data_IF_443772260453
#
_entry.id   IF_443772260453
#
_cell.length_a   1.000
_cell.length_b   1.000
_cell.length_c   1.000
_cell.angle_alpha   90.00
_cell.angle_beta   90.00
_cell.angle_gamma   90.00
#
_symmetry.space_group_name_H-M   'P 1'
#
loop_
_entity.id
_entity.type
_entity.pdbx_description
1 polymer ?
#
# COMPACT_ATOMS: atom_id res chain seq x y z
N UNK A 1 42.56 1.72 -20.83
CA UNK A 1 43.63 2.42 -19.61
C UNK A 1 42.74 3.24 -18.31
N UNK A 2 42.10 3.68 -18.74
CA UNK A 2 41.20 4.55 -17.80
C UNK A 2 39.86 3.83 -17.12
N UNK A 3 39.39 3.35 -17.94
CA UNK A 3 38.37 2.37 -17.18
C UNK A 3 38.92 0.90 -16.95
N UNK A 4 40.05 0.66 -17.06
CA UNK A 4 40.07 -0.26 -15.73
C UNK A 4 40.84 -0.15 -14.76
N UNK A 5 41.16 1.26 -14.39
CA UNK A 5 41.43 2.36 -13.03
C UNK A 5 39.79 2.04 -12.36
N UNK A 6 39.41 2.61 -12.75
CA UNK A 6 37.60 2.81 -12.25
C UNK A 6 36.97 1.25 -12.10
N UNK A 7 37.54 -0.11 -12.78
CA UNK A 7 36.85 -1.39 -12.40
C UNK A 7 38.09 -1.66 -11.29
N UNK A 8 39.26 -1.43 -11.36
CA UNK A 8 40.34 -1.91 -10.17
C UNK A 8 39.52 -1.16 -8.70
N UNK A 9 39.60 0.13 -8.67
CA UNK A 9 39.08 0.63 -7.14
C UNK A 9 37.41 0.23 -7.19
N UNK A 10 36.61 0.09 -7.99
CA UNK A 10 35.48 -0.65 -8.07
C UNK A 10 35.35 -2.35 -7.58
N UNK A 11 36.13 -2.57 -7.78
CA UNK A 11 36.10 -4.29 -7.33
C UNK A 11 37.26 -4.58 -6.18
N UNK A 12 38.14 -3.27 -5.32
CA UNK A 12 38.65 -3.50 -4.69
C UNK A 12 38.14 -4.00 -3.17
N UNK A 13 38.57 -4.66 -2.20
CA UNK A 13 37.36 -4.44 -0.44
C UNK A 13 39.06 -3.86 -0.19
N UNK A 14 39.86 -3.06 -0.61
CA UNK A 14 41.05 -2.18 0.24
C UNK A 14 40.89 -0.87 -0.18
N UNK A 15 41.22 -0.14 0.87
CA UNK A 15 41.28 1.63 0.73
C UNK A 15 42.40 1.94 -0.38
N UNK A 16 41.49 2.09 -1.50
CA UNK A 16 42.77 2.90 -2.50
C UNK A 16 43.54 3.86 -2.01
N UNK A 17 45.25 4.18 -2.49
CA UNK A 17 45.76 5.17 -2.92
C UNK A 17 44.95 6.12 -2.48
N UNK A 18 45.27 7.57 -2.29
CA UNK A 18 44.75 9.27 -2.34
C UNK A 18 44.63 9.46 -3.77
N UNK A 19 46.38 9.48 -4.32
CA UNK A 19 46.39 9.70 -5.98
C UNK A 19 46.00 8.44 -6.54
N UNK A 20 45.73 7.47 -6.61
CA UNK A 20 44.70 6.85 -7.03
C UNK A 20 43.28 6.62 -7.24
N UNK A 21 42.79 7.20 -6.17
CA UNK A 21 41.27 8.06 -6.09
C UNK A 21 41.56 8.93 -6.60
N UNK A 22 41.94 10.18 -6.92
CA UNK A 22 42.22 11.26 -7.37
C UNK A 22 42.36 11.16 -9.03
N UNK A 23 43.27 10.18 -9.24
CA UNK A 23 42.85 9.61 -10.92
C UNK A 23 41.52 9.14 -10.95
N UNK A 24 41.15 8.73 -10.50
CA UNK A 24 39.73 7.42 -11.09
C UNK A 24 38.88 8.67 -11.02
N UNK A 25 38.61 9.54 -10.01
CA UNK A 25 37.75 10.45 -9.97
C UNK A 25 37.70 12.02 -11.30
N UNK A 26 38.78 11.79 -11.58
CA UNK A 26 39.18 12.75 -12.82
C UNK A 26 38.80 12.18 -13.78
N UNK A 27 38.62 11.08 -14.27
CA UNK A 27 37.72 9.47 -15.12
C UNK A 27 36.35 10.16 -15.02
N UNK A 28 35.78 9.50 -14.12
CA UNK A 28 34.84 9.82 -13.62
C UNK A 28 34.13 11.41 -14.00
N UNK A 29 34.62 11.94 -14.00
CA UNK A 29 34.12 13.28 -14.06
C UNK A 29 34.35 13.79 -15.90
N UNK A 30 35.10 13.22 -16.36
CA UNK A 30 34.78 13.31 -17.51
C UNK A 30 33.64 12.19 -18.33
N UNK A 31 33.45 10.57 -17.62
CA UNK A 31 32.64 10.17 -17.92
C UNK A 31 30.99 10.68 -18.34
N UNK A 32 31.01 11.34 -16.91
CA UNK A 32 30.00 11.94 -16.34
C UNK A 32 29.79 13.31 -16.90
N UNK A 33 30.60 14.00 -18.11
CA UNK A 33 30.15 15.02 -18.84
C UNK A 33 30.17 16.60 -17.32
N UNK A 34 31.21 16.23 -16.13
CA UNK A 34 30.86 17.20 -15.11
C UNK A 34 32.42 17.55 -14.59
N UNK A 35 32.24 18.65 -13.48
CA UNK A 35 33.51 18.82 -12.92
C UNK A 35 33.87 18.02 -12.40
N UNK A 36 35.19 18.25 -12.21
CA UNK A 36 35.99 17.22 -10.53
C UNK A 36 35.23 17.50 -9.47
N UNK A 37 34.88 18.93 -9.00
CA UNK A 37 34.75 18.92 -7.96
C UNK A 37 33.20 18.80 -7.97
N UNK A 38 32.20 18.35 -8.92
CA UNK A 38 30.62 17.43 -9.10
C UNK A 38 31.09 16.32 -8.48
N UNK A 39 32.09 15.77 -9.30
CA UNK A 39 32.49 14.01 -9.35
C UNK A 39 32.12 14.17 -7.87
N UNK A 40 33.52 14.67 -6.82
CA UNK A 40 34.14 14.72 -5.84
C UNK A 40 32.97 14.85 -4.64
N UNK A 41 31.73 15.59 -4.92
CA UNK A 41 30.97 16.07 -4.06
C UNK A 41 29.86 14.95 -4.37
N UNK A 42 29.73 14.01 -5.13
CA UNK A 42 28.35 12.59 -5.63
C UNK A 42 28.88 11.73 -5.12
N UNK A 43 30.80 12.02 -5.08
CA UNK A 43 31.71 10.34 -4.12
C UNK A 43 31.25 10.77 -2.55
N UNK A 44 31.75 11.92 -2.11
CA UNK A 44 31.68 12.40 -0.72
C UNK A 44 29.77 11.87 -0.31
N UNK A 45 28.85 12.37 -0.32
CA UNK A 45 27.33 12.26 -0.58
C UNK A 45 26.81 10.80 -0.57
N UNK A 46 27.97 9.79 -1.00
CA UNK A 46 27.15 8.41 -1.71
C UNK A 46 28.53 7.10 -0.81
N UNK A 47 29.79 7.55 -0.64
CA UNK A 47 30.94 7.05 0.18
C UNK A 47 30.11 6.90 2.09
N UNK A 48 30.09 5.58 2.49
CA UNK A 48 30.14 4.92 4.07
C UNK A 48 30.94 4.83 4.48
N UNK A 49 30.86 4.46 5.94
CA UNK A 49 32.69 4.15 6.67
C UNK A 49 32.90 2.23 6.07
N UNK A 50 31.46 1.58 5.83
CA UNK A 50 31.41 0.38 5.45
C UNK A 50 31.67 0.36 4.08
N UNK A 51 31.53 1.09 3.27
CA UNK A 51 31.43 1.25 1.86
C UNK A 51 31.83 2.91 1.02
N UNK A 52 33.29 2.82 1.17
CA UNK A 52 33.89 4.22 0.79
C UNK A 52 33.64 4.46 -0.65
N UNK A 53 33.96 3.00 -1.74
CA UNK A 53 33.73 3.49 -3.08
C UNK A 53 32.44 3.19 -3.64
N UNK A 54 31.33 3.25 -2.70
CA UNK A 54 29.94 2.97 -3.34
C UNK A 54 29.66 3.85 -4.67
N UNK A 55 30.02 4.70 -4.51
CA UNK A 55 29.66 5.80 -6.10
C UNK A 55 30.07 5.17 -7.20
N UNK A 56 31.64 4.95 -6.92
CA UNK A 56 32.26 4.21 -8.29
C UNK A 56 32.02 2.86 -8.63
N UNK A 57 31.67 1.93 -7.87
CA UNK A 57 31.04 0.98 -7.92
C UNK A 57 29.48 0.72 -8.34
N UNK A 58 28.71 1.73 -8.15
CA UNK A 58 27.85 2.52 -9.04
C UNK A 58 28.04 2.63 -10.36
N UNK A 59 28.68 3.42 -10.60
CA UNK A 59 28.93 4.06 -12.07
C UNK A 59 29.64 2.68 -12.86
N UNK A 60 30.67 2.02 -12.85
CA UNK A 60 31.10 0.86 -13.03
C UNK A 60 30.04 -0.31 -13.22
N UNK A 61 29.66 -0.46 -12.45
CA UNK A 61 27.78 -1.37 -12.91
C UNK A 61 27.53 -1.15 -13.55
N UNK A 62 26.59 0.25 -13.92
CA UNK A 62 25.93 0.91 -15.00
C UNK A 62 26.33 1.00 -16.47
N UNK A 63 27.72 1.33 -16.61
CA UNK A 63 28.48 1.32 -17.79
C UNK A 63 28.98 0.16 -18.28
N UNK A 64 29.31 -1.19 -17.38
CA UNK A 64 29.17 -2.43 -17.55
C UNK A 64 28.33 -3.21 -18.34
N UNK A 65 26.89 -2.80 -18.34
CA UNK A 65 25.97 -3.11 -18.60
C UNK A 65 25.74 -2.77 -19.81
N UNK A 66 25.98 -1.07 -20.18
CA UNK A 66 25.93 -0.47 -21.74
C UNK A 66 26.85 -0.97 -22.45
N UNK A 67 28.11 -1.12 -21.80
CA UNK A 67 29.14 -1.94 -22.32
C UNK A 67 28.85 -3.80 -23.16
N UNK A 68 28.24 -4.09 -22.20
CA UNK A 68 28.08 -5.54 -22.57
C UNK A 68 26.69 -5.19 -23.42
N UNK A 69 25.98 -4.15 -23.97
CA UNK A 69 24.94 -4.53 -24.48
C UNK A 69 25.53 -4.01 -25.63
N UNK A 70 26.37 -2.95 -26.15
CA UNK A 70 26.82 -2.46 -27.23
C UNK A 70 27.95 -3.89 -28.16
N UNK A 71 28.84 -4.30 -27.14
CA UNK A 71 29.38 -5.35 -27.15
C UNK A 71 28.63 -6.65 -28.03
N UNK A 72 27.47 -6.75 -27.76
CA UNK A 72 26.68 -8.13 -27.89
C UNK A 72 25.90 -7.64 -29.29
N UNK A 73 25.82 -6.35 -30.17
CA UNK A 73 24.93 -6.01 -30.54
C UNK A 73 23.58 -5.79 -30.27
N UNK A 74 23.23 -5.87 -28.72
CA UNK A 74 21.84 -5.51 -28.57
C UNK A 74 21.54 -4.53 -28.47
N UNK A 75 20.95 -3.70 -29.03
CA UNK A 75 20.40 -2.14 -29.29
C UNK A 75 18.70 -2.56 -27.99
N UNK A 76 19.05 -1.65 -27.27
CA UNK A 76 18.07 -1.46 -26.37
C UNK A 76 17.09 -0.52 -27.15
N UNK A 77 15.75 -0.73 -27.37
CA UNK A 77 15.22 0.47 -28.17
C UNK A 77 13.69 0.66 -27.66
N UNK A 78 13.66 1.71 -27.14
CA UNK A 78 12.58 1.63 -25.96
C UNK A 78 11.87 3.19 -26.91
N UNK A 79 10.46 2.35 -27.31
CA UNK A 79 9.67 2.89 -27.78
C UNK A 79 8.11 3.21 -27.33
N UNK A 80 7.59 4.07 -27.32
CA UNK A 80 6.31 4.94 -26.35
C UNK A 80 5.47 5.03 -27.42
N UNK A 81 4.49 4.39 -27.52
CA UNK A 81 3.37 4.26 -28.73
C UNK A 81 2.35 4.53 -28.06
N UNK A 82 1.09 5.48 -28.54
CA UNK A 82 -0.37 6.11 -28.05
C UNK A 82 -1.04 4.96 -27.38
N UNK A 83 -0.81 3.49 -28.36
CA UNK A 83 -1.41 2.77 -27.98
C UNK A 83 -0.64 1.75 -26.83
N UNK A 84 0.43 1.65 -26.42
CA UNK A 84 1.12 1.08 -25.66
C UNK A 84 1.11 2.11 -24.37
N UNK A 85 0.91 3.26 -24.22
CA UNK A 85 0.29 4.24 -23.06
C UNK A 85 -0.71 3.69 -22.54
N UNK A 86 -1.89 3.95 -23.34
CA UNK A 86 -3.17 3.38 -23.31
C UNK A 86 -3.28 2.06 -22.83
N UNK A 87 -2.96 1.39 -23.26
CA UNK A 87 -2.11 -0.22 -22.31
C UNK A 87 -2.01 -0.43 -20.99
N UNK A 88 -0.68 0.45 -20.76
CA UNK A 88 0.25 0.26 -19.72
C UNK A 88 -0.92 1.28 -18.90
N UNK A 89 -1.81 2.22 -19.14
CA UNK A 89 -2.70 2.90 -18.33
C UNK A 89 -3.27 2.60 -17.62
N UNK A 90 -3.64 2.98 -16.07
CA UNK A 90 -4.23 2.12 -15.18
C UNK A 90 -5.72 1.90 -15.48
N UNK A 91 -5.92 3.05 -16.16
CA UNK A 91 -7.64 3.45 -15.97
C UNK A 91 -8.55 1.73 -17.22
N UNK A 92 -7.92 1.41 -18.19
CA UNK A 92 -7.77 0.15 -19.09
C UNK A 92 -8.00 -1.10 -17.80
N UNK A 93 -6.79 -1.49 -17.18
CA UNK A 93 -7.10 -2.11 -16.27
C UNK A 93 -8.03 -2.22 -14.55
N UNK A 94 -8.29 -0.87 -14.40
CA UNK A 94 -9.21 -0.45 -13.59
C UNK A 94 -10.53 -1.00 -14.18
N UNK A 95 -10.72 -0.29 -14.74
CA UNK A 95 -12.28 -0.34 -16.02
C UNK A 95 -12.47 -2.09 -15.98
N UNK A 96 -11.30 -3.15 -16.42
CA UNK A 96 -11.84 -4.23 -16.75
C UNK A 96 -12.14 -5.15 -15.26
N UNK A 97 -10.81 -4.53 -14.27
CA UNK A 97 -11.27 -4.83 -12.82
C UNK A 97 -12.33 -4.68 -12.17
N UNK A 98 -12.80 -3.12 -12.43
CA UNK A 98 -14.00 -3.14 -11.71
C UNK A 98 -15.46 -3.66 -12.43
N UNK A 99 -15.38 -4.33 -13.93
CA UNK A 99 -16.69 -4.67 -14.85
C UNK A 99 -16.38 -6.25 -14.13
N UNK A 100 -15.41 -6.62 -14.43
CA UNK A 100 -15.24 -8.17 -13.54
C UNK A 100 -15.76 -8.49 -12.14
N UNK A 101 -15.46 -7.67 -11.04
CA UNK A 101 -16.12 -7.70 -10.30
C UNK A 101 -17.58 -7.09 -9.74
N UNK A 102 -18.08 -6.17 -11.16
CA UNK A 102 -19.71 -6.27 -10.95
C UNK A 102 -19.66 -7.61 -11.74
N UNK A 103 -19.76 -8.46 -13.04
CA UNK A 103 -20.14 -8.99 -13.25
C UNK A 103 -20.43 -10.48 -12.64
N UNK A 104 -19.42 -11.05 -11.37
CA UNK A 104 -19.65 -11.82 -10.73
C UNK A 104 -20.88 -11.29 -9.41
N UNK A 105 -20.88 -10.36 -9.54
CA UNK A 105 -21.84 -9.94 -8.83
C UNK A 105 -23.14 -9.95 -8.99
N UNK A 106 -23.05 -9.49 -10.34
CA UNK A 106 -24.34 -10.02 -11.24
C UNK A 106 -25.03 -11.29 -11.51
N UNK A 107 -23.76 -12.16 -11.76
CA UNK A 107 -24.01 -13.60 -11.69
C UNK A 107 -24.66 -14.62 -10.24
N UNK A 108 -24.19 -14.02 -9.13
CA UNK A 108 -24.17 -14.67 -7.88
C UNK A 108 -26.25 -14.28 -7.04
N UNK A 109 -26.33 -13.20 -7.86
CA UNK A 109 -27.61 -11.91 -7.54
C UNK A 109 -27.69 -11.29 -6.23
N UNK A 110 -25.92 -10.68 -6.40
CA UNK A 110 -25.72 -9.82 -5.00
C UNK A 110 -25.89 -8.61 -5.78
N UNK A 111 -26.27 -7.79 -6.93
CA UNK A 111 -25.63 -6.25 -6.88
C UNK A 111 -26.59 -5.56 -6.33
N UNK A 112 -28.49 -5.94 -6.33
CA UNK A 112 -29.08 -5.57 -6.27
C UNK A 112 -28.99 -5.09 -4.06
N UNK A 113 -28.17 -6.10 -3.82
CA UNK A 113 -28.36 -6.11 -2.12
C UNK A 113 -27.45 -4.78 -1.35
N UNK A 114 -27.98 -4.27 -0.20
CA UNK A 114 -26.74 -3.68 0.33
C UNK A 114 -24.99 -4.34 0.81
N UNK A 115 -24.28 -3.23 0.01
CA UNK A 115 -22.84 -3.64 -0.46
C UNK A 115 -21.82 -2.50 0.68
N UNK A 116 -21.08 -3.49 1.44
CA UNK A 116 -20.44 -2.80 2.02
C UNK A 116 -18.83 -3.08 1.77
N UNK A 117 -18.10 -1.82 0.98
CA UNK A 117 -16.88 -2.16 0.24
C UNK A 117 -15.40 -1.88 0.99
N UNK A 118 -14.51 -2.83 1.05
CA UNK A 118 -13.65 -2.81 2.04
C UNK A 118 -12.08 -2.76 1.28
N UNK A 119 -11.63 -2.44 1.20
CA UNK A 119 -9.97 -2.16 0.41
C UNK A 119 -9.07 -2.47 1.77
N UNK A 120 -8.51 -4.09 1.76
CA UNK A 120 -7.43 -4.06 3.10
C UNK A 120 -6.91 -5.28 2.97
N UNK A 121 -6.40 -5.88 4.08
CA UNK A 121 -5.45 -7.34 3.32
C UNK A 121 -7.05 -8.30 3.47
N UNK A 122 -6.86 -9.03 2.38
CA UNK A 122 -8.48 -9.42 2.58
C UNK A 122 -8.29 -10.67 3.12
N UNK A 123 -6.94 -11.14 3.33
CA UNK A 123 -6.69 -12.84 4.38
C UNK A 123 -6.99 -11.95 5.86
N UNK A 124 -7.32 -11.28 6.44
CA UNK A 124 -8.00 -10.33 7.22
C UNK A 124 -9.22 -10.80 7.37
N UNK A 125 -10.27 -10.22 6.68
CA UNK A 125 -11.34 -10.76 6.50
C UNK A 125 -12.11 -11.75 6.88
N UNK A 126 -11.43 -12.73 5.90
CA UNK A 126 -11.61 -14.04 5.46
C UNK A 126 -11.19 -14.73 6.83
N UNK A 127 -9.85 -14.80 7.52
CA UNK A 127 -9.69 -15.26 8.42
C UNK A 127 -10.52 -14.93 9.90
N UNK A 128 -11.14 -13.87 10.09
CA UNK A 128 -11.79 -13.25 11.22
C UNK A 128 -13.39 -13.95 11.26
N UNK A 129 -13.46 -14.04 9.53
CA UNK A 129 -15.08 -14.49 9.69
C UNK A 129 -15.37 -16.36 9.75
N UNK A 130 -14.22 -16.70 9.59
CA UNK A 130 -14.30 -18.40 9.20
C UNK A 130 -13.20 -19.00 10.12
N UNK A 131 -12.32 -18.96 10.96
CA UNK A 131 -11.06 -19.57 11.16
C UNK A 131 -11.02 -20.14 12.07
N UNK A 132 -11.82 -19.56 13.00
CA UNK A 132 -12.44 -20.35 14.27
C UNK A 132 -13.05 -21.44 13.97
N UNK A 133 -14.18 -21.50 13.31
CA UNK A 133 -15.16 -22.77 12.45
C UNK A 133 -14.61 -23.78 12.15
N UNK A 134 -13.44 -22.99 10.77
CA UNK A 134 -12.85 -23.95 9.94
C UNK A 134 -12.17 -25.02 10.62
N UNK A 135 -11.68 -24.13 11.74
CA UNK A 135 -10.20 -25.12 12.63
C UNK A 135 -10.69 -25.90 13.45
N UNK A 136 -11.83 -25.44 14.02
CA UNK A 136 -12.38 -25.96 15.25
C UNK A 136 -11.66 -25.10 16.36
N UNK A 137 -11.48 -24.19 17.06
CA UNK A 137 -10.18 -23.48 17.44
C UNK A 137 -10.73 -22.17 17.56
N UNK A 138 -10.95 -21.96 19.11
CA UNK A 138 -11.30 -20.53 19.64
C UNK A 138 -9.88 -19.65 19.71
N UNK A 139 -9.80 -18.69 19.09
CA UNK A 139 -8.75 -17.58 18.91
C UNK A 139 -8.76 -17.20 20.83
N UNK A 140 -7.52 -17.40 21.12
CA UNK A 140 -7.73 -16.82 22.75
C UNK A 140 -7.23 -14.97 22.44
N UNK A 141 -6.45 -14.75 21.29
CA UNK A 141 -5.90 -13.38 21.27
C UNK A 141 -5.90 -13.34 19.61
N UNK A 142 -5.41 -12.02 19.16
CA UNK A 142 -5.23 -11.62 18.17
C UNK A 142 -4.00 -12.49 17.33
N UNK A 143 -2.75 -12.91 18.58
CA UNK A 143 -1.77 -13.25 18.04
C UNK A 143 -1.78 -14.34 17.34
N UNK A 144 -3.39 -15.49 18.08
CA UNK A 144 -3.24 -16.33 17.12
C UNK A 144 -3.61 -16.49 15.65
N UNK A 145 -3.80 -15.43 15.17
CA UNK A 145 -3.93 -15.35 13.84
C UNK A 145 -2.45 -15.23 13.23
N UNK A 146 -1.82 -14.64 13.50
CA UNK A 146 -0.07 -14.87 13.41
C UNK A 146 0.39 -16.30 13.13
N UNK A 147 -0.21 -17.05 14.21
CA UNK A 147 0.39 -18.78 14.52
C UNK A 147 0.42 -19.78 13.14
N UNK A 148 -1.07 -18.82 12.64
CA UNK A 148 -1.53 -20.11 11.05
C UNK A 148 -1.35 -19.52 9.90
N UNK A 149 -0.60 -17.94 9.85
CA UNK A 149 -0.69 -17.09 8.50
C UNK A 149 0.49 -18.01 7.10
N UNK A 150 1.11 -18.59 8.21
CA UNK A 150 2.09 -19.53 6.93
C UNK A 150 2.01 -20.63 6.92
N UNK A 151 1.23 -21.15 7.77
CA UNK A 151 0.36 -22.91 7.37
C UNK A 151 -0.61 -22.75 6.39
N UNK A 152 0.07 -22.99 5.31
CA UNK A 152 -0.64 -23.33 3.92
C UNK A 152 -2.18 -24.60 4.15
N UNK A 153 -1.54 -25.89 5.55
CA UNK A 153 -2.77 -25.97 5.33
C UNK A 153 -3.96 -25.67 5.74
N UNK A 154 -3.44 -24.70 7.06
CA UNK A 154 -4.65 -24.01 7.64
C UNK A 154 -5.38 -23.39 6.99
N UNK A 155 -4.93 -22.62 5.95
CA UNK A 155 -5.07 -21.38 4.64
C UNK A 155 -6.15 -22.23 3.73
N UNK A 156 -5.72 -23.58 3.44
CA UNK A 156 -6.92 -24.39 2.58
C UNK A 156 -8.17 -24.65 3.23
N UNK A 157 -7.88 -24.92 4.73
CA UNK A 157 -8.95 -25.61 5.33
C UNK A 157 -10.31 -24.82 5.38
N UNK A 158 -9.22 -23.63 5.68
CA UNK A 158 -10.78 -22.18 6.06
C UNK A 158 -10.99 -21.80 4.25
N UNK A 159 -9.97 -21.75 3.66
CA UNK A 159 -10.88 -21.34 2.48
C UNK A 159 -11.82 -22.03 1.85
N UNK A 160 -11.95 -23.23 2.00
CA UNK A 160 -12.44 -24.76 1.54
C UNK A 160 -13.84 -24.61 2.46
N UNK A 161 -13.79 -24.40 4.01
CA UNK A 161 -14.36 -23.63 4.57
C UNK A 161 -15.66 -22.82 4.32
N UNK A 162 -14.97 -21.40 4.18
CA UNK A 162 -15.40 -20.53 3.70
C UNK A 162 -16.40 -20.29 2.02
N UNK A 163 -15.69 -21.07 1.18
CA UNK A 163 -16.64 -21.50 0.19
C UNK A 163 -17.66 -22.47 0.37
N UNK A 164 -17.90 -22.89 0.96
CA UNK A 164 -19.33 -23.41 1.43
C UNK A 164 -19.72 -22.60 2.05
N UNK A 165 -19.49 -21.40 2.33
CA UNK A 165 -20.88 -20.41 3.37
C UNK A 165 -20.41 -19.17 2.88
N UNK A 166 -20.79 -19.03 0.97
CA UNK A 166 -20.97 -17.84 0.83
C UNK A 166 -19.81 -16.65 0.41
N UNK A 167 -18.64 -17.69 0.83
CA UNK A 167 -17.18 -17.18 0.47
C UNK A 167 -17.21 -16.99 -1.59
N UNK A 168 -16.65 -16.20 -2.07
CA UNK A 168 -16.35 -16.28 -3.58
C UNK A 168 -14.94 -15.83 -4.00
N UNK A 169 -14.07 -16.00 -4.52
CA UNK A 169 -13.00 -15.65 -4.78
C UNK A 169 -12.31 -14.98 -6.15
N UNK A 170 -12.23 -14.02 -6.11
CA UNK A 170 -11.81 -13.35 -7.14
C UNK A 170 -10.56 -12.79 -7.66
N UNK A 171 -10.20 -14.08 -8.07
CA UNK A 171 -8.68 -13.93 -8.84
C UNK A 171 -8.58 -12.56 -9.79
N UNK A 172 -7.22 -12.01 -10.14
CA UNK A 172 -7.44 -10.77 -10.64
C UNK A 172 -6.85 -11.39 -12.06
N UNK A 173 -7.39 -11.32 -13.06
CA UNK A 173 -6.93 -11.99 -15.09
C UNK A 173 -6.53 -10.31 -15.88
N UNK A 174 -7.16 -9.06 -14.93
CA UNK A 174 -6.60 -7.84 -15.60
C UNK A 174 -5.81 -7.17 -15.68
N UNK A 175 -4.84 -7.66 -14.80
CA UNK A 175 -3.53 -7.02 -15.36
C UNK A 175 -3.49 -5.91 -14.25
N UNK A 176 -4.69 -5.90 -13.17
CA UNK A 176 -4.72 -4.74 -12.10
C UNK A 176 -3.58 -5.23 -10.73
N UNK A 177 -3.35 -6.66 -10.77
CA UNK A 177 -2.66 -7.36 -9.48
C UNK A 177 -3.29 -7.29 -8.48
N UNK A 178 -4.72 -6.77 -8.26
CA UNK A 178 -5.76 -6.86 -7.14
C UNK A 178 -6.35 -7.83 -7.20
N UNK A 179 -6.51 -8.49 -6.03
CA UNK A 179 -7.26 -9.71 -6.45
C UNK A 179 -8.88 -9.20 -5.15
N UNK A 180 -9.69 -9.76 -5.60
CA UNK A 180 -11.08 -9.31 -4.50
C UNK A 180 -11.55 -11.00 -3.97
N UNK A 181 -12.61 -10.63 -2.58
CA UNK A 181 -13.40 -12.00 -2.53
C UNK A 181 -15.01 -10.90 -2.23
N UNK A 182 -15.98 -11.59 -2.05
CA UNK A 182 -17.25 -11.38 -1.71
C UNK A 182 -17.78 -12.43 -0.70
N UNK A 183 -18.50 -12.31 0.41
CA UNK A 183 -18.63 -12.26 1.23
C UNK A 183 -20.42 -12.29 1.55
N UNK A 184 -21.25 -13.48 0.74
CA UNK A 184 -23.07 -13.37 0.91
C UNK A 184 -23.32 -13.40 2.40
N UNK A 185 -23.40 -12.55 3.47
CA UNK A 185 -23.35 -12.70 4.72
C UNK A 185 -24.57 -13.84 5.08
N UNK A 186 -25.37 -13.98 4.01
CA UNK A 186 -26.54 -14.59 4.62
C UNK A 186 -26.29 -16.42 4.81
N UNK A 187 -25.45 -16.40 4.14
CA UNK A 187 -24.72 -17.88 3.88
C UNK A 187 -23.93 -18.35 5.11
N UNK A 188 -22.97 -17.34 6.08
CA UNK A 188 -22.22 -17.65 7.08
C UNK A 188 -23.66 -18.11 8.46
N UNK A 189 -23.43 -19.36 8.29
CA UNK A 189 -23.75 -20.46 9.67
C UNK A 189 -22.55 -19.89 10.66
N UNK A 190 -23.49 -19.59 12.33
CA UNK A 190 -23.01 -19.51 13.13
C UNK A 190 -22.11 -17.92 13.38
N UNK A 191 -22.53 -16.99 12.57
CA UNK A 191 -21.94 -15.96 12.85
C UNK A 191 -21.82 -15.06 14.01
N UNK A 192 -20.53 -14.91 14.85
CA UNK A 192 -20.86 -14.05 15.95
C UNK A 192 -21.16 -12.81 15.31
N UNK A 193 -21.34 -11.94 14.21
CA UNK A 193 -21.58 -10.70 13.60
C UNK A 193 -22.85 -10.49 13.17
N UNK A 194 -23.37 -11.63 13.62
CA UNK A 194 -25.32 -11.26 13.47
C UNK A 194 -25.56 -9.85 12.21
N UNK A 195 -24.63 -10.21 10.89
CA UNK A 195 -24.93 -9.31 9.79
C UNK A 195 -26.73 -9.12 9.55
N UNK A 196 -26.55 -8.01 9.28
CA UNK A 196 -28.57 -7.52 8.59
C UNK A 196 -28.55 -8.47 7.44
N UNK A 197 -29.70 -8.61 7.39
CA UNK A 197 -30.75 -9.89 6.03
C UNK A 197 -29.77 -9.05 4.71
N UNK A 198 -29.47 -9.80 3.89
CA UNK A 198 -28.86 -9.12 2.41
C UNK A 198 -27.55 -8.39 2.35
N UNK A 199 -26.90 -8.51 3.94
CA UNK A 199 -25.46 -7.46 3.38
C UNK A 199 -24.98 -8.50 2.57
N UNK A 200 -23.83 -7.74 1.69
CA UNK A 200 -23.20 -8.19 0.78
C UNK A 200 -21.50 -7.53 1.14
N UNK A 201 -20.98 -8.38 1.94
CA UNK A 201 -19.13 -7.75 2.03
C UNK A 201 -17.97 -7.64 0.29
N UNK A 202 -17.72 -6.51 -0.43
CA UNK A 202 -16.61 -6.79 -0.87
C UNK A 202 -15.73 -6.48 -0.25
N UNK A 203 -14.71 -7.25 -0.76
CA UNK A 203 -13.39 -6.88 0.34
C UNK A 203 -12.20 -7.40 -1.18
N UNK A 204 -11.31 -5.95 -1.25
CA UNK A 204 -10.30 -6.38 -2.39
C UNK A 204 -8.59 -5.75 -1.83
N UNK A 205 -7.77 -6.32 -2.22
CA UNK A 205 -6.42 -6.15 -1.50
C UNK A 205 -6.17 -4.70 -1.97
N UNK A 206 -5.55 -3.93 -0.90
CA UNK A 206 -5.29 -2.15 -0.85
C UNK A 206 -4.29 -2.27 -2.20
N UNK A 207 -5.03 -1.29 -3.31
CA UNK A 207 -4.30 -0.82 -4.60
C UNK A 207 -3.04 -0.04 -3.41
N UNK A 208 -2.31 0.11 -4.50
CA UNK A 208 -0.87 0.97 -4.77
C UNK A 208 -0.79 2.10 -5.19
N UNK A 209 -0.93 3.03 -4.42
CA UNK A 209 -0.32 4.35 -4.97
C UNK A 209 -1.66 5.08 -5.62
N UNK A 210 -1.10 5.82 -6.91
CA UNK A 210 -2.68 6.69 -7.53
C UNK A 210 -3.32 4.92 -8.72
N UNK A 211 -2.98 3.88 -8.44
CA UNK A 211 -3.41 2.75 -8.74
C UNK A 211 -4.82 2.62 -7.62
N UNK A 212 -5.11 3.34 -6.63
CA UNK A 212 -6.24 3.36 -5.41
C UNK A 212 -7.08 4.27 -5.98
N UNK A 213 -6.95 5.07 -6.68
CA UNK A 213 -7.93 5.91 -7.66
C UNK A 213 -8.64 5.23 -8.60
N UNK A 214 -7.72 4.68 -9.68
CA UNK A 214 -8.27 4.02 -11.06
C UNK A 214 -9.45 3.06 -10.55
N UNK A 215 -8.90 1.83 -9.66
CA UNK A 215 -10.11 1.10 -8.88
C UNK A 215 -11.15 1.54 -8.89
N UNK A 216 -11.06 2.60 -7.88
CA UNK A 216 -11.91 3.11 -6.54
C UNK A 216 -13.29 3.75 -7.57
N UNK A 217 -12.39 4.72 -8.35
CA UNK A 217 -13.10 5.40 -9.58
C UNK A 217 -13.64 5.00 -10.67
N UNK A 218 -13.25 3.69 -11.05
CA UNK A 218 -13.86 2.77 -12.20
C UNK A 218 -15.06 1.67 -11.20
N UNK A 219 -14.55 1.29 -10.22
CA UNK A 219 -15.48 0.73 -9.49
C UNK A 219 -16.97 1.50 -9.01
N UNK A 220 -16.99 2.85 -8.00
CA UNK A 220 -17.93 3.58 -8.12
C UNK A 220 -18.36 4.32 -9.61
N UNK A 221 -18.64 3.97 -10.93
CA UNK A 221 -18.91 4.15 -12.13
C UNK A 221 -19.95 3.28 -12.09
N UNK A 222 -19.90 2.03 -11.67
CA UNK A 222 -21.04 0.84 -11.83
C UNK A 222 -21.73 1.04 -11.05
N UNK A 223 -23.01 0.60 -11.54
CA UNK A 223 -24.55 0.56 -10.44
C UNK A 223 -23.89 -0.53 -8.94
N UNK A 224 -23.06 -0.81 -8.45
CA UNK A 224 -22.91 -0.99 -7.33
C UNK A 224 -22.80 0.14 -6.57
N UNK A 225 -22.47 1.80 -6.65
CA UNK A 225 -22.19 2.78 -5.78
C UNK A 225 -23.50 3.07 -5.33
N UNK A 226 -24.86 2.86 -6.16
CA UNK A 226 -26.35 3.06 -5.27
C UNK A 226 -26.69 1.95 -4.17
N UNK A 227 -25.92 0.80 -3.73
CA UNK A 227 -26.42 0.07 -3.42
C UNK A 227 -24.99 0.22 -1.96
N UNK A 228 -23.96 0.79 -2.11
CA UNK A 228 -23.19 1.53 -1.04
C UNK A 228 -23.48 1.54 0.45
N UNK A 229 -23.67 1.03 1.13
CA UNK A 229 -24.03 1.31 2.88
C UNK A 229 -22.44 1.83 3.38
N UNK A 230 -21.46 1.33 2.83
CA UNK A 230 -20.40 1.93 3.72
C UNK A 230 -19.17 1.72 2.43
N UNK A 231 -17.92 2.58 2.84
CA UNK A 231 -16.53 2.58 2.14
C UNK A 231 -15.58 2.14 3.34
N UNK A 232 -15.21 0.91 3.50
CA UNK A 232 -13.75 0.95 4.03
C UNK A 232 -12.57 0.77 4.04
N UNK A 233 -11.43 1.51 4.25
CA UNK A 233 -9.85 1.73 3.94
C UNK A 233 -8.74 1.50 5.09
N UNK A 234 -8.48 0.04 5.36
CA UNK A 234 -7.41 -0.39 6.13
C UNK A 234 -6.16 -0.92 5.57
N UNK A 235 -5.22 0.12 5.50
CA UNK A 235 -3.56 0.11 5.22
C UNK A 235 -2.97 0.14 6.49
N UNK A 236 -1.19 0.00 6.00
CA UNK A 236 0.07 0.32 6.76
C UNK A 236 0.46 1.81 6.37
N UNK A 237 1.16 2.44 7.37
CA UNK A 237 1.02 4.09 7.01
C UNK A 237 2.59 4.26 8.23
N UNK A 238 3.55 5.02 8.12
CA UNK A 238 4.29 5.61 8.83
C UNK A 238 3.40 6.40 9.75
N UNK A 239 3.94 6.28 10.82
CA UNK A 239 3.32 7.23 12.29
C UNK A 239 4.33 8.08 12.42
N UNK A 240 4.05 9.34 12.81
CA UNK A 240 4.98 10.35 12.91
C UNK A 240 5.15 10.41 14.54
N UNK A 241 4.01 10.62 15.36
CA UNK A 241 3.86 10.67 16.56
C UNK A 241 3.71 9.39 17.75
N UNK A 242 4.12 8.29 17.29
CA UNK A 242 3.84 6.80 17.75
C UNK A 242 4.89 6.03 17.73
N UNK A 243 4.55 4.57 18.01
CA UNK A 243 5.44 3.67 17.63
C UNK A 243 4.16 2.54 16.96
N UNK A 244 5.42 1.62 16.39
CA UNK A 244 5.25 0.86 15.35
C UNK A 244 4.04 -0.40 16.54
N UNK A 245 3.21 -0.49 15.41
CA UNK A 245 1.53 -1.26 16.06
C UNK A 245 0.51 -0.19 16.60
N UNK A 246 1.02 0.64 16.85
CA UNK A 246 0.05 2.01 17.21
C UNK A 246 -1.32 1.74 15.58
N UNK A 247 -2.51 2.79 15.53
CA UNK A 247 -3.24 2.72 15.11
C UNK A 247 -3.80 4.16 14.83
N UNK A 248 -4.14 4.20 13.62
CA UNK A 248 -4.24 6.11 13.04
C UNK A 248 -4.96 6.26 12.81
N UNK A 249 -6.09 6.89 12.95
CA UNK A 249 -7.61 7.01 12.28
C UNK A 249 -7.77 9.00 11.47
N UNK A 250 -7.95 8.75 10.40
CA UNK A 250 -7.64 10.04 9.52
C UNK A 250 -8.97 10.94 10.01
N UNK A 251 -8.65 12.19 9.50
CA UNK A 251 -9.76 13.03 9.28
C UNK A 251 -9.48 13.51 8.24
N UNK A 252 -8.36 13.82 7.64
CA UNK A 252 -8.36 14.13 6.21
C UNK A 252 -6.75 13.61 5.67
N UNK A 253 -7.05 13.63 4.84
CA UNK A 253 -5.86 13.38 3.91
C UNK A 253 -4.92 14.24 2.88
N UNK A 254 -4.05 15.22 3.25
CA UNK A 254 -3.34 16.07 2.15
C UNK A 254 -2.34 15.03 1.50
N UNK A 255 -2.18 15.38 0.30
CA UNK A 255 -1.11 15.58 -0.91
C UNK A 255 -0.13 16.22 -0.83
N UNK A 256 0.97 15.91 -0.69
CA UNK A 256 2.33 16.39 -0.79
C UNK A 256 2.56 17.03 -2.01
N UNK A 257 2.40 16.85 -3.19
CA UNK A 257 2.69 16.97 -4.15
C UNK A 257 1.87 18.85 -4.85
N UNK A 258 0.67 18.65 -4.03
CA UNK A 258 -0.41 19.89 -4.23
C UNK A 258 -0.73 20.34 -3.36
N UNK A 259 -1.54 21.31 -3.47
CA UNK A 259 -2.66 22.37 -2.35
C UNK A 259 -3.87 21.06 -1.78
N UNK A 260 -4.02 19.73 -2.63
CA UNK A 260 -5.13 18.69 -2.44
C UNK A 260 -5.11 18.38 -1.09
N UNK A 261 -6.19 18.57 -0.35
CA UNK A 261 -7.15 18.50 0.53
C UNK A 261 -8.22 17.87 0.75
N UNK A 262 -8.51 16.34 1.31
CA UNK A 262 -9.82 15.86 1.46
C UNK A 262 -9.78 15.89 2.75
N UNK A 263 -10.46 16.77 3.59
CA UNK A 263 -11.43 16.02 4.49
C UNK A 263 -12.56 15.38 4.45
N UNK A 264 -13.06 14.44 6.09
CA UNK A 264 -13.91 13.62 5.88
C UNK A 264 -14.41 13.31 7.57
N UNK A 265 -15.61 12.77 7.27
CA UNK A 265 -16.06 12.07 8.76
C UNK A 265 -15.60 10.83 8.47
N UNK A 266 -15.28 10.76 9.55
CA UNK A 266 -14.57 8.82 9.64
C UNK A 266 -15.60 8.34 10.70
N UNK A 267 -16.28 7.28 10.40
CA UNK A 267 -17.28 6.62 11.46
C UNK A 267 -16.53 5.29 11.94
N UNK A 268 -15.12 5.66 12.71
CA UNK A 268 -14.25 5.34 13.50
C UNK A 268 -13.54 5.94 14.36
N UNK A 269 -13.31 6.39 15.11
CA UNK A 269 -12.95 7.33 16.34
C UNK A 269 -11.48 6.16 17.32
N UNK A 270 -11.01 7.06 18.25
CA UNK A 270 -10.17 6.30 18.86
C UNK A 270 -11.00 5.84 20.22
N UNK A 271 -12.23 5.98 20.43
CA UNK A 271 -13.21 5.13 21.58
C UNK A 271 -13.03 4.12 21.17
N UNK A 272 -13.05 3.59 19.75
CA UNK A 272 -13.53 2.52 19.00
C UNK A 272 -12.83 1.35 19.28
N UNK A 273 -11.31 1.82 19.54
CA UNK A 273 -10.22 1.20 19.80
C UNK A 273 -9.69 1.01 21.45
N UNK A 274 -10.59 1.86 22.66
CA UNK A 274 -10.30 2.01 23.89
C UNK A 274 -10.26 0.43 24.34
N UNK A 275 -10.47 -0.44 24.33
CA UNK A 275 -10.93 -1.48 24.92
C UNK A 275 -9.44 -2.45 24.56
N UNK A 276 -9.08 -2.26 22.86
CA UNK A 276 -7.90 -3.10 22.44
C UNK A 276 -6.41 -2.78 23.54
N UNK A 277 -6.28 -1.86 24.15
CA UNK A 277 -4.87 -1.31 24.74
C UNK A 277 -3.90 -0.65 23.56
N UNK A 278 -4.25 -0.95 22.50
CA UNK A 278 -3.38 -0.10 21.13
C UNK A 278 -3.64 1.49 21.41
N UNK A 279 -2.73 2.09 21.37
CA UNK A 279 -2.51 3.54 21.24
C UNK A 279 -3.17 3.50 20.02
N UNK A 280 -4.10 4.81 19.90
CA UNK A 280 -4.96 5.06 18.66
C UNK A 280 -4.72 6.71 18.29
N UNK A 281 -4.43 7.32 17.36
CA UNK A 281 -4.36 8.58 17.28
C UNK A 281 -5.53 9.53 16.34
N UNK A 282 -5.64 10.45 16.24
CA UNK A 282 -6.41 10.66 14.98
C UNK A 282 -6.09 11.88 14.68
N UNK A 283 -5.89 12.46 13.28
CA UNK A 283 -5.67 13.37 12.30
C UNK A 283 -5.21 13.66 11.32
N UNK A 284 -4.59 14.54 11.18
CA UNK A 284 -4.51 14.33 9.49
C UNK A 284 -3.42 13.43 8.92
N UNK A 285 -3.44 12.49 7.86
CA UNK A 285 -2.59 11.70 7.43
C UNK A 285 -2.47 13.01 5.85
N UNK A 286 -0.56 12.45 5.60
CA UNK A 286 -0.04 13.42 4.43
C UNK A 286 -0.08 11.78 3.61
N UNK A 287 -0.55 12.04 2.42
CA UNK A 287 -0.28 10.92 0.73
C UNK A 287 1.09 11.46 0.07
N UNK A 288 1.61 10.03 0.28
CA UNK A 288 3.44 10.96 -0.57
C UNK A 288 3.67 10.45 -2.20
N UNK A 289 4.40 10.76 -2.89
CA UNK A 289 4.38 9.63 -4.14
C UNK A 289 5.01 9.01 -4.33
N UNK A 290 6.08 8.91 -2.98
CA UNK A 290 6.76 7.58 -2.71
C UNK A 290 7.80 7.42 -1.71
N UNK A 291 8.18 6.21 -1.23
CA UNK A 291 9.18 6.31 0.41
C UNK A 291 10.34 6.81 0.01
N UNK A 292 11.02 6.55 -1.02
CA UNK A 292 12.12 7.02 -1.09
C UNK A 292 12.73 8.26 -1.51
N UNK A 293 11.74 9.20 -1.26
CA UNK A 293 11.89 10.55 -1.45
C UNK A 293 11.86 11.30 0.05
N UNK A 294 11.79 10.32 0.54
CA UNK A 294 11.08 11.13 2.05
C UNK A 294 11.93 12.14 2.57
N UNK A 295 11.99 13.23 2.68
CA UNK A 295 12.92 14.68 3.54
C UNK A 295 11.85 14.91 4.84
N UNK A 296 13.28 14.20 5.58
CA UNK A 296 12.85 14.00 7.09
C UNK A 296 12.23 16.11 7.63
N UNK A 297 12.79 16.82 6.91
CA UNK A 297 12.39 18.25 7.00
C UNK A 297 11.03 18.50 7.00
N UNK A 298 10.76 18.15 5.56
CA UNK A 298 9.54 18.37 5.09
C UNK A 298 7.85 17.94 6.12
N UNK A 299 8.83 16.11 6.58
CA UNK A 299 8.05 15.79 7.63
C UNK A 299 7.81 16.23 8.73
N UNK A 300 9.07 16.61 9.58
CA UNK A 300 9.35 17.69 10.59
C UNK A 300 7.90 19.09 10.32
N UNK A 301 8.30 19.49 8.93
CA UNK A 301 7.03 20.93 8.90
C UNK A 301 5.71 20.47 9.26
N UNK A 302 5.37 19.54 8.69
CA UNK A 302 4.04 18.66 8.44
C UNK A 302 3.30 18.06 9.70
N UNK A 303 4.48 17.61 10.56
CA UNK A 303 4.04 17.48 12.15
C UNK A 303 3.70 18.79 13.02
N UNK A 304 4.73 19.97 12.76
CA UNK A 304 4.50 20.98 13.17
C UNK A 304 3.70 22.31 13.04
N UNK A 305 3.08 22.08 11.63
CA UNK A 305 1.92 22.76 11.17
C UNK A 305 0.91 22.60 11.79
N UNK A 306 0.18 23.63 11.21
CA UNK A 306 -1.33 23.66 11.46
C UNK A 306 -2.33 22.57 10.93
N UNK A 307 -1.61 21.85 10.41
CA UNK A 307 -1.92 20.23 9.42
C UNK A 307 -2.05 19.16 10.61
N UNK A 308 -0.89 19.25 11.61
CA UNK A 308 -0.96 18.41 12.66
C UNK A 308 -0.52 17.04 11.89
N UNK A 309 -0.19 16.83 10.83
CA UNK A 309 -0.11 15.48 10.05
C UNK A 309 0.70 14.16 11.28
N UNK A 310 -0.48 13.64 11.78
CA UNK A 310 -0.20 12.17 12.57
C UNK A 310 0.42 10.62 11.71
N UNK A 311 0.80 10.71 10.26
CA UNK A 311 1.13 9.46 9.74
C UNK A 311 1.18 10.19 8.63
N UNK A 312 2.14 9.23 7.67
CA UNK A 312 1.96 9.27 5.85
C UNK A 312 1.83 7.91 5.65
N UNK A 313 1.48 8.33 4.13
CA UNK A 313 0.62 7.00 3.92
C UNK A 313 0.82 7.28 2.18
N UNK A 314 1.02 6.42 1.18
CA UNK A 314 0.96 6.39 -0.42
C UNK A 314 -0.57 6.77 -1.33
N UNK A 315 -1.94 6.20 -0.56
CA UNK A 315 -2.98 5.97 -0.97
C UNK A 315 -4.16 6.69 -1.11
N UNK A 316 -4.27 7.39 0.39
CA UNK A 316 -5.39 7.87 1.17
C UNK A 316 -6.43 9.27 0.44
N UNK A 317 -5.18 10.02 -0.71
CA UNK A 317 -5.89 11.30 -1.34
C UNK A 317 -6.49 10.68 -2.39
N UNK A 318 -5.87 9.47 -2.95
CA UNK A 318 -6.31 8.49 -4.07
C UNK A 318 -7.82 8.39 -4.20
N UNK A 319 -7.88 7.60 -2.56
CA UNK A 319 -8.96 6.78 -2.54
C UNK A 319 -10.13 7.65 -2.71
N UNK A 320 -9.88 8.76 -1.72
CA UNK A 320 -10.59 10.22 -1.32
C UNK A 320 -11.21 10.93 -2.38
N UNK A 321 -10.17 11.10 -3.42
CA UNK A 321 -10.38 11.45 -4.40
C UNK A 321 -11.44 11.18 -5.52
N UNK A 322 -11.41 10.08 -5.61
CA UNK A 322 -12.50 8.69 -6.14
C UNK A 322 -13.83 8.87 -5.59
N UNK A 323 -13.49 8.64 -4.43
CA UNK A 323 -15.17 9.16 -3.63
C UNK A 323 -15.93 9.79 -3.67
N UNK A 324 -15.08 11.05 -3.39
CA UNK A 324 -15.92 12.46 -3.25
C UNK A 324 -16.23 13.18 -4.55
N UNK A 325 -15.58 12.54 -5.99
CA UNK A 325 -15.92 12.36 -6.94
C UNK A 325 -17.33 11.83 -7.16
N UNK A 326 -17.30 10.51 -6.90
CA UNK A 326 -18.48 10.00 -7.36
C UNK A 326 -19.84 10.34 -6.25
N UNK A 327 -19.44 11.10 -5.35
CA UNK A 327 -20.19 11.44 -3.90
C UNK A 327 -21.27 12.64 -4.60
N UNK A 328 -19.85 13.95 -4.82
CA UNK A 328 -20.27 15.35 -5.34
C UNK A 328 -20.61 15.30 -6.35
N UNK A 329 -19.92 14.90 -7.22
CA UNK A 329 -19.73 15.38 -8.90
C UNK A 329 -20.18 14.58 -9.66
N UNK A 330 -20.39 13.09 -9.76
CA UNK A 330 -21.43 12.12 -10.44
C UNK A 330 -22.29 12.13 -9.72
N UNK A 331 -22.35 11.56 -8.76
CA UNK A 331 -23.47 11.31 -7.80
C UNK A 331 -24.18 9.84 -7.94
N UNK A 332 -22.88 9.15 -8.21
CA UNK A 332 -23.48 7.49 -8.22
C UNK A 332 -23.20 7.15 -7.17
N UNK A 333 -22.31 7.61 -6.40
CA UNK A 333 -22.87 7.58 -4.56
C UNK A 333 -23.71 8.17 -3.61
N UNK A 334 -24.41 7.59 -2.54
CA UNK A 334 -24.86 8.61 -1.74
C UNK A 334 -24.33 9.14 -0.75
N UNK A 335 -24.34 10.90 -0.73
CA UNK A 335 -23.39 11.57 0.29
C UNK A 335 -22.76 11.51 1.50
N UNK A 336 -24.42 10.43 1.98
CA UNK A 336 -24.01 10.32 3.68
C UNK A 336 -23.88 8.93 3.79
N UNK A 337 -23.29 8.24 3.15
CA UNK A 337 -21.93 6.74 2.64
C UNK A 337 -21.30 7.05 4.20
N UNK A 338 -21.34 5.96 5.00
CA UNK A 338 -20.80 6.04 5.61
C UNK A 338 -19.02 5.38 5.25
N UNK A 339 -18.04 6.41 5.93
CA UNK A 339 -16.46 6.18 5.34
C UNK A 339 -16.02 5.83 6.63
N UNK A 340 -14.64 4.92 6.86
CA UNK A 340 -13.95 4.19 7.64
C UNK A 340 -12.44 3.76 7.02
N UNK A 341 -11.67 4.84 8.25
CA UNK A 341 -10.22 4.30 7.34
C UNK A 341 -9.54 4.44 8.76
N UNK A 342 -8.88 3.69 8.58
CA UNK A 342 -7.90 3.16 9.59
C UNK A 342 -6.25 2.49 9.48
N UNK A 343 -5.28 3.08 9.91
CA UNK A 343 -4.03 2.63 9.87
C UNK A 343 -3.39 2.09 10.65
N UNK A 344 -2.70 0.97 10.11
CA UNK A 344 -1.32 0.83 11.46
C UNK A 344 -0.27 1.23 11.13
N UNK A 345 0.65 1.28 12.04
CA UNK A 345 2.19 2.13 12.15
C UNK A 345 2.58 0.81 11.80
N UNK A 346 3.54 0.53 10.70
CA UNK A 346 4.79 0.16 9.95
C UNK A 346 5.71 0.86 10.79
N UNK A 347 6.20 1.56 10.63
CA UNK A 347 7.38 2.26 10.86
C UNK A 347 7.29 3.67 11.43
N UNK A 348 8.56 4.19 11.68
CA UNK A 348 8.20 5.69 12.31
C UNK A 348 8.97 6.68 11.56
N UNK A 349 8.75 7.00 9.95
CA UNK A 349 9.93 7.65 9.63
C UNK A 349 11.16 8.95 9.87
N UNK A 350 10.52 9.47 10.96
CA UNK A 350 11.33 10.71 11.94
C UNK A 350 11.97 9.62 12.69
N UNK A 351 12.06 8.76 12.72
CA UNK A 351 13.26 7.55 13.49
C UNK A 351 13.93 7.14 12.91
N UNK A 352 15.36 7.00 13.36
CA UNK A 352 16.96 7.11 12.78
C UNK A 352 16.55 5.57 12.20
N UNK A 353 17.23 5.32 10.75
CA UNK A 353 16.51 3.82 10.48
C UNK A 353 15.84 3.11 10.18
N UNK A 354 14.43 3.71 10.75
CA UNK A 354 13.25 3.25 10.13
C UNK A 354 13.01 3.98 8.69
N UNK A 355 12.48 2.91 7.76
CA UNK A 355 11.86 3.09 6.69
C UNK A 355 10.70 2.55 5.91
N UNK A 356 9.80 3.01 5.64
CA UNK A 356 8.38 2.44 5.46
C UNK A 356 8.63 0.98 4.00
N UNK A 357 10.07 0.84 3.76
CA UNK A 357 10.07 -0.05 2.90
C UNK A 357 10.60 -1.02 3.36
N UNK A 358 11.31 -1.34 5.12
CA UNK A 358 11.57 -1.80 5.55
C UNK A 358 10.87 -2.85 6.32
N UNK A 359 10.16 -3.45 6.00
CA UNK A 359 9.50 -4.82 6.96
C UNK A 359 8.19 -5.12 6.12
N UNK A 360 8.41 -6.78 6.10
CA UNK A 360 7.04 -7.48 6.10
C UNK A 360 6.51 -7.09 7.46
N UNK A 361 5.07 -7.82 7.03
CA UNK A 361 3.98 -7.23 8.26
C UNK A 361 4.20 -7.73 9.72
N UNK A 362 5.47 -8.51 9.40
CA UNK A 362 6.01 -8.87 11.07
C UNK A 362 5.04 -9.24 12.02
N UNK A 363 5.25 -10.43 13.27
CA UNK A 363 4.41 -9.91 14.17
C UNK A 363 3.88 -8.99 14.51
N UNK A 364 4.28 -7.93 14.17
CA UNK A 364 3.70 -6.51 15.09
C UNK A 364 2.63 -5.98 14.49
N UNK A 365 2.72 -6.43 13.17
CA UNK A 365 1.26 -5.83 12.12
C UNK A 365 0.29 -6.85 12.38
N UNK A 366 0.51 -8.20 12.65
CA UNK A 366 -0.94 -9.21 13.02
C UNK A 366 -1.99 -8.78 14.18
N UNK A 367 -1.74 -8.07 15.12
CA UNK A 367 -2.69 -7.61 15.98
C UNK A 367 -3.06 -6.51 15.65
N UNK A 368 -2.78 -5.39 15.28
CA UNK A 368 -3.73 -4.31 14.84
C UNK A 368 -4.61 -4.39 13.84
N UNK A 369 -3.94 -5.59 12.72
CA UNK A 369 -4.79 -5.31 11.50
C UNK A 369 -5.49 -6.45 11.86
N UNK A 370 -6.28 -7.08 12.67
CA UNK A 370 -6.75 -7.90 12.81
C UNK A 370 -7.87 -7.48 14.01
N UNK A 371 -7.45 -6.34 14.72
CA UNK A 371 -8.11 -5.46 15.29
C UNK A 371 -8.94 -4.67 14.98
N UNK A 372 -8.25 -3.85 13.61
CA UNK A 372 -8.88 -2.76 12.86
C UNK A 372 -10.26 -3.60 12.22
N UNK A 373 -9.81 -4.51 11.73
CA UNK A 373 -10.85 -5.70 11.06
C UNK A 373 -11.88 -5.96 11.72
N UNK A 374 -11.66 -6.55 12.88
CA UNK A 374 -12.58 -6.38 13.57
C UNK A 374 -14.03 -5.43 14.19
N UNK A 375 -13.40 -4.48 14.15
CA UNK A 375 -13.69 -3.17 14.48
C UNK A 375 -14.74 -2.48 13.07
N UNK A 376 -14.15 -2.83 11.61
CA UNK A 376 -14.81 -2.64 10.58
C UNK A 376 -15.71 -3.48 10.59
N UNK A 377 -15.72 -4.83 11.09
CA UNK A 377 -17.19 -5.55 10.93
C UNK A 377 -17.86 -5.13 12.39
N UNK A 378 -17.68 -5.11 13.21
CA UNK A 378 -18.01 -4.31 14.58
C UNK A 378 -19.38 -3.23 13.70
N UNK A 379 -18.74 -2.41 13.22
CA UNK A 379 -19.17 -1.22 12.95
C UNK A 379 -20.52 -1.55 11.31
N UNK A 380 -20.17 -2.58 10.73
CA UNK A 380 -21.21 -3.09 9.12
C UNK A 380 -22.20 -3.87 9.94
N UNK A 381 -22.33 -3.94 11.45
CA UNK A 381 -23.24 -4.37 12.27
C UNK A 381 -23.74 -3.84 12.72
N UNK A 382 -23.63 -2.57 12.90
CA UNK A 382 -24.20 -1.42 13.80
C UNK A 382 -24.94 -0.35 13.29
#
# INVERSE_FOLDING_TARGET
REWQKIEATATSTKTVGKNELESTMAYLAQLLECTYNEATDFYNRFQTPKNPHRFIRLIFHMVRVAINERSKGNKRVITFSAMLRDQIGHHIHGERWANQLYQVLEQHKLVDRPIHLVSANRHSFLNTIYAEEALGKTAKDKTWFGQFIDDQTNQKKVNQFAKKQGFIEIKDNTGSNVHAQIIDTDKIKGNKYAFAKGTVLVVFDYAFGEQAYELMDELLKTNIGKQLESISIMGKAGIMNGKKGDIMVPTAHIFEGTSDNYPFENDLSPDDFASTKIPTYKGTMITVLGTSLQNKDILTYFCGSSWKVIGIEMEGVHYQKAIQSAMHIRKTVRPNIKLRYAYYASDNPLETGSTLASGSLGQTGVVPTYTITQKILEKINS
#
